data_IF_620408813381
#
_entry.id   IF_620408813381
#
_cell.length_a   1.000
_cell.length_b   1.000
_cell.length_c   1.000
_cell.angle_alpha   90.00
_cell.angle_beta   90.00
_cell.angle_gamma   90.00
#
_symmetry.space_group_name_H-M   'P 1'
#
loop_
_entity.id
_entity.type
_entity.pdbx_description
1 polymer ?
#
# COMPACT_ATOMS: atom_id res chain seq x y z
N UNK A 1 -13.25 8.50 30.93
CA UNK A 1 -11.38 9.00 30.94
C UNK A 1 -10.98 7.73 31.49
N UNK A 2 -9.43 7.95 30.95
CA UNK A 2 -8.75 6.49 31.07
C UNK A 2 -8.10 7.53 32.46
N UNK A 3 -8.21 6.12 33.21
CA UNK A 3 -8.20 6.41 35.08
C UNK A 3 -5.98 6.41 34.96
N UNK A 4 -5.23 6.05 34.09
CA UNK A 4 -3.76 6.56 34.21
C UNK A 4 -3.89 7.26 33.38
N UNK A 5 -2.50 8.16 33.63
CA UNK A 5 -1.97 9.19 32.66
C UNK A 5 -1.27 8.63 32.16
N UNK A 6 -0.31 7.54 32.13
CA UNK A 6 0.32 6.79 30.80
C UNK A 6 -1.14 5.98 29.72
N UNK A 7 -2.12 5.53 29.98
CA UNK A 7 -2.90 5.03 28.92
C UNK A 7 -3.29 6.46 28.04
N UNK A 8 -3.91 7.84 28.70
CA UNK A 8 -3.67 8.98 28.34
C UNK A 8 -2.87 9.31 26.93
N UNK A 9 -1.60 9.58 27.40
CA UNK A 9 -0.42 9.49 26.90
C UNK A 9 -0.79 8.15 25.52
N UNK A 10 -0.78 6.82 25.65
CA UNK A 10 -0.60 5.63 24.70
C UNK A 10 -2.17 6.33 23.62
N UNK A 11 -2.98 6.61 24.33
CA UNK A 11 -4.07 6.96 22.87
C UNK A 11 -3.87 8.20 22.08
N UNK A 12 -3.23 9.06 22.54
CA UNK A 12 -2.91 10.52 21.76
C UNK A 12 -1.88 9.87 20.96
N UNK A 13 -0.68 9.11 21.33
CA UNK A 13 0.14 8.65 20.26
C UNK A 13 -0.11 7.75 19.12
N UNK A 14 -1.05 6.70 19.67
CA UNK A 14 -2.12 5.93 19.09
C UNK A 14 -2.95 6.86 17.80
N UNK A 15 -3.51 7.80 18.14
CA UNK A 15 -4.47 8.21 16.96
C UNK A 15 -3.47 9.01 16.09
N UNK A 16 -2.56 9.90 16.45
CA UNK A 16 -1.65 10.44 15.87
C UNK A 16 -0.40 9.37 14.90
N UNK A 17 -0.30 8.40 15.42
CA UNK A 17 0.10 7.11 14.40
C UNK A 17 -0.25 6.62 13.46
N UNK A 18 -1.77 6.51 14.03
CA UNK A 18 -3.04 6.29 12.74
C UNK A 18 -3.43 6.64 11.79
N UNK A 19 -3.50 8.18 12.15
CA UNK A 19 -3.75 9.17 10.87
C UNK A 19 -2.91 9.28 9.81
N UNK A 20 -1.36 9.06 10.57
CA UNK A 20 -0.62 9.00 9.23
C UNK A 20 -0.22 7.51 8.62
N UNK A 21 -0.79 6.33 9.19
CA UNK A 21 -0.98 5.11 8.76
C UNK A 21 -1.96 5.16 7.81
N UNK A 22 -3.19 5.52 7.86
CA UNK A 22 -4.17 5.66 6.98
C UNK A 22 -4.13 6.21 5.79
N UNK A 23 -3.07 8.05 5.91
CA UNK A 23 -2.89 8.13 4.62
C UNK A 23 -2.25 7.21 4.09
N UNK A 24 -0.88 6.87 4.36
CA UNK A 24 0.15 6.16 3.95
C UNK A 24 -0.88 4.94 3.30
N UNK A 25 -1.70 4.12 3.65
CA UNK A 25 -2.26 2.71 3.28
C UNK A 25 -3.40 3.35 1.97
N UNK A 26 -3.87 4.91 2.02
CA UNK A 26 -4.71 4.85 0.88
C UNK A 26 -4.10 5.26 -0.20
N UNK A 27 -3.08 6.44 0.51
CA UNK A 27 -2.26 6.36 -1.21
C UNK A 27 -1.58 5.20 -1.74
N UNK A 28 -1.40 4.09 -1.15
CA UNK A 28 -1.14 3.04 -1.73
C UNK A 28 -2.17 2.37 -2.49
N UNK A 29 -3.07 2.27 -1.88
CA UNK A 29 -4.61 1.61 -2.86
C UNK A 29 -4.92 2.34 -3.93
N UNK A 30 -4.97 3.67 -3.46
CA UNK A 30 -5.37 4.41 -4.97
C UNK A 30 -3.98 4.02 -5.95
N UNK A 31 -2.72 4.12 -5.77
CA UNK A 31 -1.50 3.63 -6.67
C UNK A 31 -1.90 2.15 -7.39
N UNK A 32 -2.46 1.25 -6.60
CA UNK A 32 -2.96 0.04 -7.11
C UNK A 32 -4.37 -0.43 -8.13
N UNK A 33 -5.28 0.75 -7.60
CA UNK A 33 -6.13 1.23 -8.46
C UNK A 33 -5.77 1.41 -9.80
N UNK A 34 -4.87 2.82 -9.94
CA UNK A 34 -4.44 3.15 -11.16
C UNK A 34 -3.53 2.28 -11.66
N UNK A 35 -3.14 1.48 -11.21
CA UNK A 35 -2.61 0.44 -12.28
C UNK A 35 -3.61 -0.38 -12.67
N UNK A 36 -4.13 -0.98 -12.28
CA UNK A 36 -5.04 -1.96 -12.72
C UNK A 36 -5.93 -1.31 -13.45
N UNK A 37 -6.36 -0.25 -13.75
CA UNK A 37 -7.24 0.86 -14.64
C UNK A 37 -6.21 0.45 -15.92
N UNK A 38 -5.04 1.00 -15.45
CA UNK A 38 -4.49 1.26 -16.63
C UNK A 38 -3.78 -0.41 -17.62
N UNK A 39 -4.16 -1.34 -17.35
CA UNK A 39 -3.93 -2.19 -17.89
C UNK A 39 -4.69 -1.92 -19.69
N UNK A 40 -3.59 -2.27 -20.74
CA UNK A 40 -4.10 -2.60 -22.14
C UNK A 40 -3.53 -0.37 -22.66
N UNK A 41 -3.18 -0.39 -21.74
CA UNK A 41 -2.69 1.07 -22.34
C UNK A 41 -1.01 1.46 -22.15
N UNK A 42 -0.10 2.32 -22.73
CA UNK A 42 1.28 2.41 -22.57
C UNK A 42 1.36 2.77 -21.55
N UNK A 43 0.94 3.72 -20.35
CA UNK A 43 1.02 3.57 -18.81
C UNK A 43 1.00 2.60 -18.03
N UNK A 44 0.89 1.25 -18.56
CA UNK A 44 0.22 0.56 -17.76
C UNK A 44 1.56 0.32 -17.01
N UNK A 45 3.12 -0.23 -17.94
CA UNK A 45 4.44 -0.18 -17.36
C UNK A 45 4.39 0.83 -15.48
N UNK A 46 4.75 1.99 -16.00
CA UNK A 46 4.55 3.18 -15.12
C UNK A 46 3.66 2.92 -14.20
N UNK A 47 2.61 2.61 -14.20
CA UNK A 47 1.61 3.21 -13.03
C UNK A 47 1.39 1.92 -12.07
N UNK A 48 2.18 0.19 -12.94
CA UNK A 48 2.62 -1.27 -12.20
C UNK A 48 3.87 -0.67 -10.94
N UNK A 49 4.83 0.08 -11.67
CA UNK A 49 6.28 0.32 -11.26
C UNK A 49 5.71 1.47 -10.12
N UNK A 50 5.03 2.58 -9.66
CA UNK A 50 5.05 3.22 -9.16
C UNK A 50 3.94 2.49 -8.19
N UNK A 51 2.82 1.69 -8.07
CA UNK A 51 2.44 1.00 -7.46
C UNK A 51 3.68 0.31 -6.30
N UNK A 52 4.09 -0.70 -6.62
CA UNK A 52 5.36 -1.50 -6.61
C UNK A 52 6.16 -0.51 -5.09
N UNK A 53 6.65 0.33 -6.17
CA UNK A 53 7.39 1.23 -5.23
C UNK A 53 6.93 2.16 -3.75
N UNK A 54 5.26 1.99 -3.82
CA UNK A 54 4.36 2.78 -2.66
C UNK A 54 4.33 1.46 -1.73
N UNK A 55 4.34 0.40 -2.44
CA UNK A 55 4.24 -0.58 -1.49
C UNK A 55 5.21 -1.13 -0.77
N UNK A 56 6.57 -1.18 -1.28
CA UNK A 56 8.17 -0.86 -0.68
C UNK A 56 8.14 0.27 0.11
N UNK A 57 7.47 1.24 0.11
CA UNK A 57 7.55 2.31 1.05
C UNK A 57 7.11 1.88 2.42
N UNK A 58 5.83 1.23 1.94
CA UNK A 58 4.66 0.50 3.59
C UNK A 58 5.35 -0.36 3.70
N UNK A 59 6.73 -1.52 3.75
CA UNK A 59 7.57 -2.30 4.48
C UNK A 59 8.43 -1.77 4.85
N UNK A 60 9.19 -0.69 4.35
CA UNK A 60 9.98 -0.13 5.13
C UNK A 60 9.63 0.92 6.45
N UNK A 61 8.51 1.28 6.09
CA UNK A 61 7.98 1.91 7.13
C UNK A 61 7.30 1.19 8.61
N UNK A 62 7.75 -0.10 8.44
CA UNK A 62 7.38 -1.33 8.62
C UNK A 62 5.35 -0.85 9.39
N UNK A 63 4.50 -0.23 8.43
CA UNK A 63 3.51 -0.44 7.78
C UNK A 63 2.28 -1.31 7.60
N UNK A 64 3.36 -2.09 6.85
CA UNK A 64 2.44 -3.05 6.06
C UNK A 64 3.85 -4.74 6.61
N UNK A 65 3.21 -5.95 6.91
CA UNK A 65 4.69 -6.68 7.52
C UNK A 65 5.21 -7.23 5.70
N UNK A 66 6.21 -7.59 6.14
CA UNK A 66 6.94 -8.15 4.25
C UNK A 66 6.42 -9.08 3.52
N UNK A 67 5.51 -10.19 4.18
CA UNK A 67 4.97 -10.56 3.32
C UNK A 67 3.87 -11.17 2.95
N UNK A 68 3.10 -9.53 3.55
CA UNK A 68 1.38 -8.70 2.78
C UNK A 68 2.39 -7.93 1.75
N UNK A 69 3.70 -7.33 2.14
CA UNK A 69 3.86 -6.67 0.70
C UNK A 69 4.20 -7.89 -0.45
N UNK A 70 4.89 -8.80 -0.43
CA UNK A 70 5.38 -9.65 -1.46
C UNK A 70 3.94 -10.02 -1.80
N UNK A 71 3.21 -10.96 -0.98
CA UNK A 71 1.79 -11.10 -1.61
C UNK A 71 0.91 -10.13 -2.23
N UNK A 72 1.10 -8.97 -1.96
CA UNK A 72 0.45 -7.71 -3.39
C UNK A 72 1.63 -7.94 -3.98
N UNK A 73 2.87 -7.77 -4.32
CA UNK A 73 3.22 -7.53 -5.70
C UNK A 73 3.46 -9.03 -6.26
N UNK A 74 3.57 -9.92 -6.22
CA UNK A 74 2.80 -11.06 -6.50
C UNK A 74 1.87 -11.09 -7.57
N UNK A 75 0.84 -10.73 -6.68
CA UNK A 75 -0.81 -10.97 -7.21
C UNK A 75 -0.53 -9.95 -8.36
N UNK A 76 0.16 -8.69 -8.47
CA UNK A 76 0.05 -7.42 -9.21
C UNK A 76 0.61 -7.93 -10.84
N UNK A 77 2.07 -8.29 -10.29
CA UNK A 77 2.67 -9.37 -11.27
C UNK A 77 1.90 -10.26 -12.25
N UNK A 78 1.25 -10.98 -11.42
CA UNK A 78 0.45 -12.03 -12.35
C UNK A 78 -0.63 -11.61 -13.03
N UNK A 79 -1.15 -10.76 -12.40
CA UNK A 79 -2.03 -10.01 -13.37
C UNK A 79 -1.75 -9.09 -14.66
N UNK A 80 -0.51 -8.47 -14.39
CA UNK A 80 -0.07 -7.90 -15.68
C UNK A 80 0.71 -9.29 -16.64
N UNK A 81 1.43 -9.98 -16.06
CA UNK A 81 1.86 -10.96 -17.09
C UNK A 81 0.67 -11.67 -18.00
N UNK A 82 -0.54 -11.94 -16.91
CA UNK A 82 -2.05 -12.26 -17.63
C UNK A 82 -2.51 -11.54 -18.53
N UNK A 83 -2.81 -10.14 -18.28
CA UNK A 83 -3.11 -9.17 -19.54
C UNK A 83 -2.16 -9.23 -20.65
N UNK A 84 -0.71 -9.24 -20.99
CA UNK A 84 0.60 -9.54 -21.55
C UNK A 84 0.57 -10.28 -22.57
N UNK A 85 -0.09 -11.89 -21.99
CA UNK A 85 -0.24 -13.70 -23.05
C UNK A 85 -1.57 -13.16 -23.42
N UNK A 86 -3.06 -12.71 -23.01
CA UNK A 86 -3.70 -12.06 -23.78
C UNK A 86 -3.86 -11.34 -24.83
N UNK A 87 -3.06 -10.58 -25.18
CA UNK A 87 -2.69 -9.72 -26.44
C UNK A 87 -1.94 -10.42 -27.30
#
# INVERSE_FOLDING_TARGET
MLRHKAQQKSVRQSAKRHERNVAQKSTAKTAIKKALASLGTDEAQTNFQMAIKSLDKLESHGILHKNTVARKKSRLMARLNKSLQQA
#
